data_IF_472756720511
#
_entry.id   IF_472756720511
#
_cell.length_a   1.000
_cell.length_b   1.000
_cell.length_c   1.000
_cell.angle_alpha   90.00
_cell.angle_beta   90.00
_cell.angle_gamma   90.00
#
_symmetry.space_group_name_H-M   'P 1'
#
loop_
_entity.id
_entity.type
_entity.pdbx_description
1 polymer ?
#
# COMPACT_ATOMS: atom_id res chain seq x y z
N UNK A 1 30.80 -15.53 -4.33
CA UNK A 1 29.66 -15.83 -2.52
C UNK A 1 29.42 -14.63 -1.94
N UNK A 2 30.03 -13.53 -2.37
CA UNK A 2 29.34 -12.26 -1.45
C UNK A 2 28.30 -11.79 -1.70
N UNK A 3 27.87 -11.73 -3.00
CA UNK A 3 26.58 -11.21 -3.84
C UNK A 3 25.57 -11.97 -3.56
N UNK A 4 25.70 -13.37 -3.20
CA UNK A 4 24.58 -14.31 -2.76
C UNK A 4 23.86 -13.90 -1.32
N UNK A 5 24.92 -13.78 -0.67
CA UNK A 5 24.74 -13.52 1.25
C UNK A 5 23.93 -12.77 1.35
N UNK A 6 24.46 -11.24 0.10
CA UNK A 6 23.67 -9.99 0.44
C UNK A 6 22.38 -9.92 -0.41
N UNK A 7 21.94 -11.15 -0.98
CA UNK A 7 20.42 -11.22 -1.79
C UNK A 7 19.96 -12.02 -0.58
N UNK A 8 20.07 -12.83 0.21
CA UNK A 8 19.76 -13.43 0.90
C UNK A 8 18.92 -12.30 1.71
N UNK A 9 19.32 -11.75 2.21
CA UNK A 9 19.19 -10.75 3.36
C UNK A 9 18.60 -9.51 3.09
N UNK A 10 18.60 -8.85 1.94
CA UNK A 10 17.80 -8.20 1.38
C UNK A 10 16.32 -9.06 0.46
N UNK A 11 16.20 -10.32 0.26
CA UNK A 11 15.09 -10.95 -0.34
C UNK A 11 14.36 -11.09 1.26
N UNK A 12 14.68 -11.35 2.22
CA UNK A 12 14.01 -11.68 3.48
C UNK A 12 13.30 -10.46 3.71
N UNK A 13 14.07 -9.15 3.71
CA UNK A 13 13.60 -7.84 3.99
C UNK A 13 12.30 -7.31 3.08
N UNK A 14 12.61 -7.28 1.72
CA UNK A 14 11.88 -6.90 0.61
C UNK A 14 10.38 -7.98 0.94
N UNK A 15 10.38 -9.20 1.60
CA UNK A 15 9.60 -10.01 1.52
C UNK A 15 8.41 -9.54 2.53
N UNK A 16 9.29 -9.11 3.37
CA UNK A 16 8.31 -8.96 4.79
C UNK A 16 7.67 -7.56 4.56
N UNK A 17 8.30 -6.55 3.65
CA UNK A 17 7.53 -5.06 3.43
C UNK A 17 6.60 -5.14 2.50
N UNK A 18 6.55 -6.44 1.59
CA UNK A 18 6.15 -6.59 0.30
C UNK A 18 5.10 -7.39 1.10
N UNK A 19 4.92 -7.96 1.89
CA UNK A 19 3.70 -8.62 2.64
C UNK A 19 3.25 -7.76 3.52
N UNK A 20 3.82 -6.73 4.38
CA UNK A 20 2.97 -5.63 4.89
C UNK A 20 2.58 -4.68 3.94
N UNK A 21 2.45 -4.64 2.78
CA UNK A 21 1.76 -3.73 2.26
C UNK A 21 0.67 -4.36 1.55
N UNK A 22 0.59 -5.53 1.33
CA UNK A 22 -0.49 -6.43 0.62
C UNK A 22 -1.46 -6.66 2.10
N UNK A 23 -0.77 -7.09 3.13
CA UNK A 23 -1.56 -6.87 4.74
C UNK A 23 -2.99 -5.72 4.51
N UNK A 24 -2.43 -4.37 4.58
CA UNK A 24 -2.78 -3.22 4.60
C UNK A 24 -3.91 -2.81 3.44
N UNK A 25 -3.27 -3.13 2.38
CA UNK A 25 -4.20 -3.36 1.16
C UNK A 25 -5.30 -3.31 1.55
N UNK A 26 -5.27 -5.21 1.71
CA UNK A 26 -7.05 -5.69 2.38
C UNK A 26 -7.81 -5.71 3.62
N UNK A 27 -6.68 -4.68 4.25
CA UNK A 27 -7.38 -4.09 5.35
C UNK A 27 -8.29 -2.80 4.69
N UNK A 28 -8.07 -1.77 4.35
CA UNK A 28 -8.70 -0.89 3.35
C UNK A 28 -9.84 -1.42 2.85
N UNK A 29 -9.57 -2.74 1.51
CA UNK A 29 -10.34 -3.36 1.11
C UNK A 29 -11.44 -4.12 2.12
N UNK A 30 -11.03 -4.61 3.47
CA UNK A 30 -12.37 -4.39 4.02
C UNK A 30 -13.04 -3.68 4.94
N UNK A 31 -12.53 -2.63 5.23
CA UNK A 31 -13.13 -0.98 5.81
C UNK A 31 -13.97 -0.75 4.69
N UNK A 32 -13.45 -0.76 3.64
CA UNK A 32 -14.75 -0.35 2.00
C UNK A 32 -16.03 -1.12 2.39
N UNK A 33 -15.67 -2.64 2.47
CA UNK A 33 -16.45 -3.57 2.48
C UNK A 33 -17.73 -3.17 2.99
N UNK A 34 -17.40 -2.71 4.90
CA UNK A 34 -18.05 -1.93 6.11
C UNK A 34 -18.52 -1.06 6.06
N UNK A 35 -18.44 -0.15 4.98
CA UNK A 35 -18.40 0.76 5.15
C UNK A 35 -18.21 2.32 5.94
N UNK A 36 -17.59 1.95 6.82
CA UNK A 36 -16.76 2.99 7.61
C UNK A 36 -16.05 3.66 7.08
N UNK A 37 -16.29 5.50 6.70
CA UNK A 37 -15.75 5.95 6.19
C UNK A 37 -14.15 6.80 6.80
N UNK A 38 -14.49 6.89 7.85
CA UNK A 38 -13.28 7.69 8.95
C UNK A 38 -12.27 6.30 9.10
N UNK A 39 -12.47 5.29 9.03
CA UNK A 39 -11.63 4.01 8.84
C UNK A 39 -10.75 3.36 8.13
N UNK A 40 -11.60 4.24 6.72
CA UNK A 40 -11.18 3.63 5.56
C UNK A 40 -10.08 4.68 4.70
N UNK A 41 -9.99 5.68 5.58
CA UNK A 41 -9.46 7.34 5.43
C UNK A 41 -7.54 7.18 6.02
N UNK A 42 -8.41 6.93 7.24
CA UNK A 42 -7.52 6.57 8.32
C UNK A 42 -6.46 5.30 8.09
N UNK A 43 -6.95 4.20 7.43
CA UNK A 43 -6.10 3.00 6.87
C UNK A 43 -5.85 3.37 5.31
N UNK A 44 -5.98 4.42 4.24
CA UNK A 44 -5.58 4.57 3.45
C UNK A 44 -4.51 5.44 3.55
N UNK A 45 -4.77 6.51 4.65
CA UNK A 45 -2.95 7.38 4.70
C UNK A 45 -2.24 6.22 5.14
N UNK A 46 -2.47 5.21 6.21
CA UNK A 46 -0.92 4.27 6.35
C UNK A 46 -0.70 3.65 5.54
N UNK A 47 -1.56 3.17 4.15
CA UNK A 47 -1.18 2.15 3.34
C UNK A 47 0.01 3.13 2.41
N UNK A 48 -0.72 4.63 2.21
CA UNK A 48 0.12 5.50 1.46
C UNK A 48 1.32 5.53 1.80
N UNK A 49 1.44 5.92 3.23
CA UNK A 49 3.05 6.25 3.61
C UNK A 49 4.01 4.94 3.64
N UNK A 50 3.20 3.43 3.99
CA UNK A 50 3.86 2.33 3.84
C UNK A 50 4.89 2.21 2.43
N UNK A 51 3.32 2.57 1.44
CA UNK A 51 3.69 2.62 -0.01
C UNK A 51 5.34 3.37 -0.56
N UNK A 52 5.40 4.76 -0.14
CA UNK A 52 5.78 5.68 -0.97
C UNK A 52 7.35 5.52 0.33
N UNK A 53 7.28 5.05 1.90
CA UNK A 53 8.61 4.24 2.05
C UNK A 53 9.26 3.24 1.33
N UNK A 54 8.53 2.54 1.09
CA UNK A 54 9.02 1.23 -0.29
C UNK A 54 9.59 1.44 -1.52
N UNK A 55 8.92 2.43 -2.07
CA UNK A 55 9.41 3.15 -3.03
C UNK A 55 10.77 4.32 -2.95
N UNK A 56 11.01 5.07 -2.26
CA UNK A 56 11.87 5.28 -1.46
C UNK A 56 13.48 4.25 -1.08
N UNK A 57 12.77 3.14 -1.01
CA UNK A 57 14.04 2.12 -1.03
C UNK A 57 14.04 1.41 -2.14
N UNK A 58 13.82 1.62 -2.82
CA UNK A 58 13.23 1.11 -4.34
C UNK A 58 12.98 -0.41 -3.93
N UNK A 59 12.35 -0.80 -3.05
CA UNK A 59 11.44 -1.97 -2.92
C UNK A 59 10.55 -2.57 -4.16
N UNK A 60 9.59 -1.04 -4.04
CA UNK A 60 8.52 -0.89 -5.05
C UNK A 60 9.17 -0.06 -6.09
N UNK A 61 8.95 -0.24 -7.62
CA UNK A 61 9.55 0.82 -8.37
C UNK A 61 7.96 1.73 -8.19
N UNK A 62 8.79 3.12 -8.90
CA UNK A 62 7.82 4.09 -8.58
C UNK A 62 6.02 4.34 -9.32
N UNK A 63 6.39 3.46 -10.53
CA UNK A 63 4.94 3.14 -11.14
C UNK A 63 4.24 2.29 -10.49
N UNK A 64 5.05 1.35 -10.01
CA UNK A 64 3.80 0.39 -9.28
C UNK A 64 3.53 0.71 -7.59
N UNK A 65 4.14 1.79 -6.97
CA UNK A 65 4.22 2.50 -6.00
C UNK A 65 2.69 3.58 -6.47
N UNK A 66 2.85 4.34 -7.66
CA UNK A 66 1.68 5.00 -7.93
C UNK A 66 0.70 4.36 -8.14
N UNK A 67 0.37 3.26 -8.96
CA UNK A 67 -0.19 2.66 -9.55
C UNK A 67 -1.29 1.79 -8.24
N UNK A 68 -0.22 1.30 -7.14
CA UNK A 68 -1.32 0.64 -5.60
C UNK A 68 -1.77 1.77 -5.45
N UNK A 69 -1.24 3.08 -5.08
CA UNK A 69 -1.98 4.23 -4.48
C UNK A 69 -3.22 4.61 -4.98
N UNK A 70 -2.82 5.08 -6.51
CA UNK A 70 -4.09 5.39 -7.62
C UNK A 70 -5.27 4.51 -7.23
N UNK A 71 -5.04 2.55 -7.45
CA UNK A 71 -6.17 2.13 -7.15
C UNK A 71 -7.13 1.77 -5.85
N UNK A 72 -6.44 2.63 -4.34
CA UNK A 72 -6.41 2.09 -3.37
C UNK A 72 -7.81 3.76 -2.97
N UNK A 73 -6.86 5.11 -3.52
CA UNK A 73 -7.69 6.45 -3.84
C UNK A 73 -8.75 5.86 -4.40
N UNK A 74 -9.18 5.60 -5.05
CA UNK A 74 -10.39 5.54 -6.38
C UNK A 74 -11.22 4.63 -5.51
N UNK A 75 -10.63 3.20 -4.93
CA UNK A 75 -11.75 2.36 -4.37
C UNK A 75 -12.29 2.91 -3.41
N UNK A 76 -11.45 3.92 -2.06
CA UNK A 76 -12.00 4.80 -1.09
C UNK A 76 -13.03 5.72 -1.58
N UNK A 77 -12.39 6.52 -2.65
CA UNK A 77 -13.05 7.82 -3.24
C UNK A 77 -14.63 7.25 -3.68
N UNK A 78 -14.80 5.79 -4.14
CA UNK A 78 -16.26 5.43 -5.09
C UNK A 78 -17.36 5.35 -3.62
N UNK A 79 -16.61 4.95 -2.63
CA UNK A 79 -17.61 5.07 -1.51
C UNK A 79 -18.31 6.18 -0.95
N UNK A 80 -17.50 7.74 -1.67
CA UNK A 80 -18.04 8.65 -0.72
C UNK A 80 -18.86 9.24 -2.08
N UNK A 81 -20.14 9.43 -2.32
CA UNK A 81 -21.06 10.23 -3.07
C UNK A 81 -20.24 11.28 -3.09
N UNK A 82 -20.54 12.23 -4.48
CA UNK A 82 -19.80 12.81 -4.78
C UNK A 82 -21.16 14.57 -4.27
N UNK A 83 -20.19 14.72 -3.33
CA UNK A 83 -20.55 16.63 -2.94
C UNK A 83 -19.87 17.14 -3.65
N UNK A 84 -19.54 17.81 -5.10
CA UNK A 84 -19.11 18.17 -5.63
C UNK A 84 -19.48 18.54 -7.16
N UNK A 85 -20.68 19.13 -7.20
CA UNK A 85 -20.61 20.25 -8.73
C UNK A 85 -21.53 20.95 -8.17
#
# INVERSE_FOLDING_TARGET
>A
MKRTRQTVVRTLKNGSIKNMIKTLSKKVEKEVKNKSKESAEAALIKVVSAIDKAAKKRILHRNTASRKVSRLSRLVNSMLPSEAA
#
